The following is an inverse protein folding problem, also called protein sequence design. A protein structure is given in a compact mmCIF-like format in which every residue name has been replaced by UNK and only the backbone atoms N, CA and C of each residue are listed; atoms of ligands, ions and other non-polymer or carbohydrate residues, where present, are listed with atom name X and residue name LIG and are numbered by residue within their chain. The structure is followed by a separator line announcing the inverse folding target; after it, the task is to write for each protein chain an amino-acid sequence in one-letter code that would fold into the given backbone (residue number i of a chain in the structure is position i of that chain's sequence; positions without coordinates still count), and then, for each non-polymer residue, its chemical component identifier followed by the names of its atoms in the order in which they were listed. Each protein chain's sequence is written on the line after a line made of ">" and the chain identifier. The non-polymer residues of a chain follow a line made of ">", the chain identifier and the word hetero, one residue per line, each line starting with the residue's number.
data_IF_867486027960
#
_entry.id   IF_867486027960
#
_cell.length_a   1.000
_cell.length_b   1.000
_cell.length_c   1.000
_cell.angle_alpha   90.00
_cell.angle_beta   90.00
_cell.angle_gamma   90.00
#
_symmetry.space_group_name_H-M   'P 1'
#
loop_
_entity.id
_entity.type
_entity.pdbx_description
1 polymer ?
#
# COMPACT_ATOMS: atom_id res chain seq x y z
N UNK A 1 17.73 20.53 -23.61
CA UNK A 1 16.99 20.17 -22.11
C UNK A 1 15.63 19.85 -22.55
N UNK A 2 15.25 18.36 -21.83
CA UNK A 2 14.66 17.42 -22.48
C UNK A 2 13.48 16.77 -21.73
N UNK A 3 12.40 17.40 -21.56
CA UNK A 3 11.48 17.19 -20.53
C UNK A 3 11.23 15.70 -20.59
N UNK A 4 11.96 14.74 -19.27
CA UNK A 4 11.10 13.39 -19.12
C UNK A 4 9.52 13.43 -19.31
N UNK A 5 8.88 13.07 -20.28
CA UNK A 5 7.79 12.40 -20.81
C UNK A 5 7.63 11.01 -20.08
N UNK A 6 6.12 11.17 -19.25
CA UNK A 6 5.96 10.22 -18.23
C UNK A 6 6.10 8.76 -18.77
N UNK A 7 6.37 7.68 -18.89
CA UNK A 7 6.72 6.85 -18.74
C UNK A 7 5.30 5.73 -19.09
N UNK A 8 4.51 5.95 -20.28
CA UNK A 8 3.45 5.20 -20.30
C UNK A 8 4.12 3.83 -20.62
N UNK A 9 3.79 2.51 -19.58
CA UNK A 9 3.35 1.08 -19.48
C UNK A 9 3.01 0.64 -21.05
N UNK A 10 3.60 -0.16 -21.87
CA UNK A 10 2.78 -0.51 -22.98
C UNK A 10 1.95 -2.06 -22.94
N UNK A 11 2.25 -3.00 -22.01
CA UNK A 11 1.14 -3.95 -22.07
C UNK A 11 -0.26 -3.84 -20.89
N UNK A 12 -0.54 -2.74 -20.74
CA UNK A 12 -1.81 -1.94 -19.98
C UNK A 12 -2.47 -1.24 -20.05
N UNK A 13 -2.29 -0.71 -21.24
CA UNK A 13 -2.70 0.58 -21.81
C UNK A 13 -2.77 1.59 -20.97
N UNK A 14 -1.38 1.62 -19.84
CA UNK A 14 -1.79 2.98 -18.40
C UNK A 14 -1.01 3.92 -18.87
N UNK A 15 -2.19 5.08 -19.28
CA UNK A 15 -1.86 6.62 -18.82
C UNK A 15 -3.05 7.07 -18.42
N UNK A 16 -3.04 6.92 -16.66
CA UNK A 16 -3.76 8.06 -15.87
C UNK A 16 -3.20 8.99 -15.33
N UNK A 17 -3.74 10.44 -14.92
CA UNK A 17 -3.51 11.27 -14.73
C UNK A 17 -3.08 10.85 -13.27
N UNK A 18 -2.35 11.75 -12.41
CA UNK A 18 -2.03 11.09 -11.38
C UNK A 18 -3.07 11.25 -10.13
N UNK A 19 -4.14 11.86 -10.02
CA UNK A 19 -5.41 12.34 -9.32
C UNK A 19 -6.38 10.96 -9.08
N UNK A 20 -6.50 10.08 -10.14
CA UNK A 20 -7.49 9.19 -10.04
C UNK A 20 -7.24 8.14 -9.31
N UNK A 21 -5.77 7.86 -8.57
CA UNK A 21 -5.96 6.86 -7.93
C UNK A 21 -5.35 7.05 -6.25
N UNK A 22 -5.14 7.97 -5.70
CA UNK A 22 -5.04 8.40 -4.72
C UNK A 22 -6.05 8.58 -4.07
N UNK A 23 -7.02 7.42 -3.48
CA UNK A 23 -8.09 6.92 -2.37
C UNK A 23 -8.36 7.68 -1.10
N UNK A 24 -7.44 7.75 -1.02
CA UNK A 24 -7.44 8.57 0.24
C UNK A 24 -8.14 9.56 1.14
N UNK A 25 -7.94 10.68 0.48
CA UNK A 25 -9.55 11.41 0.37
C UNK A 25 -10.63 11.42 0.43
N UNK A 26 -10.85 10.07 -0.51
CA UNK A 26 -12.31 9.63 -0.53
C UNK A 26 -12.53 8.61 0.60
N UNK A 27 -11.64 7.99 0.99
CA UNK A 27 -11.36 6.83 1.80
C UNK A 27 -11.84 6.97 3.20
N UNK A 28 -11.06 8.63 3.26
CA UNK A 28 -11.42 9.49 5.03
C UNK A 28 -12.75 9.63 5.20
N UNK A 29 -13.36 10.69 3.39
CA UNK A 29 -14.78 11.21 3.51
C UNK A 29 -15.99 9.82 4.03
N UNK A 30 -15.56 9.27 3.33
CA UNK A 30 -16.82 8.39 3.72
C UNK A 30 -16.96 7.35 4.73
N UNK A 31 -15.40 7.19 5.66
CA UNK A 31 -15.32 6.63 6.72
C UNK A 31 -15.39 7.19 7.84
N UNK A 32 -14.72 8.40 8.11
CA UNK A 32 -14.53 9.22 9.23
C UNK A 32 -13.98 8.86 10.36
N UNK A 33 -13.31 7.39 9.74
CA UNK A 33 -11.63 7.29 10.37
C UNK A 33 -10.65 6.75 9.46
N UNK A 34 -9.51 6.95 9.54
CA UNK A 34 -7.89 6.20 8.60
C UNK A 34 -7.73 4.83 9.19
N UNK A 35 -8.69 4.19 9.56
CA UNK A 35 -8.36 2.73 10.09
C UNK A 35 -9.55 1.89 9.61
N UNK A 36 -8.64 0.60 9.05
CA UNK A 36 -10.04 -0.55 9.10
C UNK A 36 -9.37 -1.55 9.72
N UNK A 37 -10.73 -2.80 9.65
CA UNK A 37 -10.18 -4.17 10.49
C UNK A 37 -9.81 -4.90 9.00
N UNK A 38 -8.59 -5.63 10.21
CA UNK A 38 -8.22 -6.86 9.45
C UNK A 38 -9.13 -8.82 9.55
N UNK A 39 -9.47 -9.02 8.11
CA UNK A 39 -10.62 -10.21 8.07
C UNK A 39 -9.47 -11.11 8.99
N UNK A 40 -9.75 -11.37 9.82
CA UNK A 40 -9.39 -12.76 10.38
C UNK A 40 -7.96 -12.32 11.07
N UNK A 41 -7.72 -10.99 11.40
CA UNK A 41 -6.34 -10.73 11.78
C UNK A 41 -6.74 -10.46 13.53
N UNK A 42 -8.05 -10.55 14.17
CA UNK A 42 -8.43 -10.52 15.84
C UNK A 42 -8.82 -8.83 15.81
N UNK A 43 -8.85 -8.34 16.92
CA UNK A 43 -8.36 -6.89 17.21
C UNK A 43 -7.91 -5.96 16.80
N UNK A 44 -7.13 -5.62 15.76
CA UNK A 44 -6.16 -4.91 14.97
C UNK A 44 -7.09 -4.06 13.74
N UNK A 45 -6.52 -2.94 14.01
CA UNK A 45 -7.05 -1.66 13.15
C UNK A 45 -5.84 -1.31 11.60
N UNK A 46 -5.87 -1.18 10.72
CA UNK A 46 -4.95 -0.81 9.93
C UNK A 46 -4.73 0.75 9.64
N UNK A 47 -3.90 1.04 9.17
CA UNK A 47 -3.99 2.89 8.54
C UNK A 47 -4.65 2.35 7.22
N UNK A 48 -5.20 2.98 6.47
CA UNK A 48 -5.15 3.01 5.19
C UNK A 48 -4.33 3.26 4.20
N UNK A 49 -3.14 3.61 4.56
CA UNK A 49 -2.58 4.13 4.06
C UNK A 49 -1.74 2.89 3.57
N UNK A 50 -1.37 1.26 4.72
CA UNK A 50 -1.56 0.02 4.05
C UNK A 50 -1.83 -0.31 2.95
N UNK A 51 -3.07 0.09 3.00
CA UNK A 51 -4.17 -0.69 1.36
C UNK A 51 -3.26 -0.16 0.16
N UNK A 52 -3.25 1.61 0.22
CA UNK A 52 -2.92 2.33 -0.97
C UNK A 52 -1.29 1.63 -1.39
N UNK A 53 -0.06 1.19 -0.38
CA UNK A 53 1.26 1.11 -0.60
C UNK A 53 1.46 -0.37 -0.86
N UNK A 54 -0.04 -1.42 -0.53
CA UNK A 54 -0.06 -2.89 -1.13
C UNK A 54 -0.70 -2.48 -2.37
N UNK A 55 -1.70 -1.96 -3.11
CA UNK A 55 -1.84 -1.78 -3.95
C UNK A 55 -0.51 -0.96 -5.18
N UNK A 56 -0.08 -0.21 -4.79
CA UNK A 56 1.38 0.35 -4.98
C UNK A 56 2.17 -0.50 -5.82
N UNK A 57 2.90 -1.25 -4.56
CA UNK A 57 3.72 -2.89 -4.97
C UNK A 57 2.60 -3.55 -5.57
N UNK A 58 1.56 -4.16 -5.99
CA UNK A 58 1.52 -4.71 -6.82
C UNK A 58 1.02 -4.18 -8.09
N UNK A 59 0.45 -3.48 -8.49
CA UNK A 59 -0.14 -3.25 -9.47
C UNK A 59 1.71 -2.35 -10.23
N UNK A 60 2.76 -1.73 -9.45
CA UNK A 60 3.84 -1.33 -9.94
C UNK A 60 4.57 -2.54 -10.39
N UNK A 61 4.56 -3.91 -9.48
CA UNK A 61 4.96 -4.98 -10.33
C UNK A 61 4.32 -5.61 -11.41
N UNK A 62 2.32 -5.21 -12.06
CA UNK A 62 2.10 -5.71 -13.14
C UNK A 62 2.95 -5.03 -14.37
N UNK A 63 3.12 -3.22 -13.89
CA UNK A 63 3.48 -2.76 -14.63
C UNK A 63 5.01 -3.12 -15.27
N UNK A 64 5.99 -3.88 -14.62
CA UNK A 64 7.09 -4.64 -14.53
C UNK A 64 8.11 -3.20 -13.56
N UNK A 65 7.68 -2.89 -13.03
CA UNK A 65 8.57 -1.89 -12.63
C UNK A 65 9.08 -2.85 -11.02
N UNK A 66 10.41 -2.38 -10.92
CA UNK A 66 11.24 -3.76 -9.62
C UNK A 66 10.84 -3.21 -8.32
N UNK A 67 10.97 -3.92 -7.41
CA UNK A 67 10.53 -3.25 -6.10
C UNK A 67 11.24 -2.36 -5.28
N UNK A 68 12.76 -2.23 -5.90
CA UNK A 68 13.50 -0.96 -5.66
C UNK A 68 13.11 0.35 -6.01
N UNK A 69 12.64 0.42 -7.48
CA UNK A 69 12.04 1.77 -8.22
C UNK A 69 10.69 2.19 -7.47
N UNK A 70 9.79 1.33 -7.19
CA UNK A 70 8.83 1.44 -6.15
C UNK A 70 8.84 1.48 -4.98
N UNK A 71 10.46 1.45 -4.31
CA UNK A 71 10.22 1.59 -2.68
C UNK A 71 10.81 3.19 -3.08
N UNK A 72 11.13 3.59 -3.75
CA UNK A 72 12.73 4.43 -3.95
C UNK A 72 11.32 5.69 -4.66
N UNK A 73 10.28 5.70 -5.57
CA UNK A 73 9.28 6.11 -6.10
C UNK A 73 8.52 6.78 -4.82
N UNK A 74 7.77 5.27 -3.75
CA UNK A 74 6.89 6.01 -2.88
C UNK A 74 7.72 6.76 -1.99
N UNK A 75 9.09 7.03 -1.56
CA UNK A 75 10.25 7.43 -0.72
C UNK A 75 10.74 9.03 -1.27
N UNK A 76 10.35 8.99 -2.49
CA UNK A 76 10.44 10.48 -2.91
C UNK A 76 9.32 11.65 -2.56
N UNK A 77 9.71 13.00 -2.28
CA UNK A 77 9.38 14.10 -1.31
C UNK A 77 8.05 14.47 -2.15
N UNK A 78 7.10 13.76 -3.43
CA UNK A 78 6.18 14.10 -3.75
C UNK A 78 5.09 12.89 -3.53
N UNK A 79 5.90 12.33 -2.77
CA UNK A 79 4.72 10.56 -2.41
C UNK A 79 4.48 10.87 -1.16
N UNK A 80 4.76 11.61 -0.52
CA UNK A 80 4.86 12.52 1.23
C UNK A 80 5.96 11.64 2.04
N UNK A 81 5.19 11.56 3.62
CA UNK A 81 6.44 11.04 4.59
C UNK A 81 6.54 9.45 4.25
N UNK A 82 7.91 9.31 4.04
CA UNK A 82 7.79 7.57 4.07
C UNK A 82 8.12 6.93 5.19
N UNK A 83 7.89 5.69 5.74
CA UNK A 83 8.39 5.18 6.51
C UNK A 83 8.56 3.86 6.61
N UNK A 84 8.59 2.78 7.20
CA UNK A 84 9.17 1.14 7.75
C UNK A 84 7.63 0.57 6.98
N UNK A 85 6.78 0.86 7.57
CA UNK A 85 4.93 0.21 7.26
C UNK A 85 4.80 1.00 5.98
N UNK A 86 5.12 1.95 5.15
CA UNK A 86 4.78 1.99 3.82
C UNK A 86 5.93 0.98 3.10
N UNK A 87 7.18 1.13 3.04
CA UNK A 87 8.28 0.00 2.65
C UNK A 87 7.44 -1.32 2.93
N UNK A 88 7.12 -1.75 3.89
CA UNK A 88 6.78 -3.22 4.42
C UNK A 88 5.75 -3.64 3.68
N UNK A 89 4.45 -2.52 3.12
CA UNK A 89 3.17 -2.78 2.31
C UNK A 89 3.73 -2.88 1.06
N UNK A 90 4.41 -2.46 0.83
CA UNK A 90 4.85 -2.01 -1.07
C UNK A 90 5.41 -3.54 -1.60
N UNK A 91 5.99 -3.84 -0.26
CA UNK A 91 7.01 -5.24 -0.13
C UNK A 91 5.94 -6.41 -0.07
N UNK A 92 4.44 -5.96 0.10
CA UNK A 92 3.89 -7.34 0.29
C UNK A 92 3.15 -7.27 -1.01
N UNK A 93 2.81 -6.10 -1.51
CA UNK A 93 2.41 -6.06 -2.76
C UNK A 93 2.96 -6.83 -3.79
N UNK A 94 4.39 -6.23 -3.70
CA UNK A 94 5.18 -6.64 -4.51
C UNK A 94 5.52 -8.49 -4.83
N UNK A 95 5.05 -9.12 -3.10
CA UNK A 95 5.32 -10.63 -3.13
C UNK A 95 3.49 -11.34 -3.71
N UNK A 96 2.85 -10.55 -3.16
CA UNK A 96 1.31 -11.09 -3.88
C UNK A 96 1.36 -11.36 -5.45
N UNK A 97 2.40 -10.32 -5.88
CA UNK A 97 2.46 -10.36 -7.49
C UNK A 97 3.12 -11.36 -7.86
N UNK A 98 4.32 -11.66 -7.22
CA UNK A 98 5.22 -12.99 -7.18
C UNK A 98 4.68 -13.62 -7.56
N UNK A 99 3.78 -13.85 -6.49
CA UNK A 99 3.14 -15.40 -5.85
C UNK A 99 1.83 -15.72 -6.89
N UNK A 100 0.95 -15.04 -7.26
CA UNK A 100 -0.28 -14.74 -8.21
C UNK A 100 -0.26 -14.46 -9.54
N UNK A 101 0.99 -13.44 -10.18
CA UNK A 101 0.80 -12.96 -11.11
C UNK A 101 0.14 -11.68 -11.60
N UNK A 102 -0.16 -11.63 -12.71
CA UNK A 102 -1.36 -10.62 -13.45
C UNK A 102 -2.58 -10.46 -13.14
N UNK A 103 -2.76 -11.99 -13.04
CA UNK A 103 -4.55 -12.33 -12.75
C UNK A 103 -5.34 -12.15 -11.73
N UNK A 104 -4.57 -11.18 -11.03
CA UNK A 104 -5.62 -10.52 -9.62
C UNK A 104 -5.01 -11.49 -8.44
N UNK A 105 -5.61 -10.92 -7.21
CA UNK A 105 -5.23 -11.57 -5.90
C UNK A 105 -7.25 -11.79 -5.19
N UNK A 106 -7.53 -12.83 -4.72
CA UNK A 106 -8.30 -12.59 -3.84
C UNK A 106 -8.67 -12.15 -2.68
N UNK A 107 -9.63 -11.54 -1.42
CA UNK A 107 -9.92 -11.03 -0.46
C UNK A 107 -9.13 -11.98 0.44
N UNK A 108 -9.20 -13.52 0.53
CA UNK A 108 -8.96 -14.18 1.20
C UNK A 108 -6.74 -14.19 1.02
N UNK A 109 -6.18 -14.20 -0.13
CA UNK A 109 -5.17 -14.29 0.00
C UNK A 109 -4.94 -12.98 0.09
N UNK A 110 -5.11 -11.72 -0.17
CA UNK A 110 -4.47 -10.39 0.51
C UNK A 110 -4.52 -10.28 1.68
N UNK A 111 -5.94 -10.55 2.80
CA UNK A 111 -5.29 -11.15 4.19
C UNK A 111 -4.73 -12.20 4.92
N UNK A 112 -4.56 -13.30 4.14
CA UNK A 112 -3.41 -13.94 4.44
C UNK A 112 -2.24 -13.17 4.44
N UNK A 113 -1.99 -12.60 3.31
CA UNK A 113 -0.64 -11.97 3.07
C UNK A 113 -0.29 -10.84 4.61
N UNK A 114 -1.50 -9.85 4.51
CA UNK A 114 -1.85 -9.43 6.05
C UNK A 114 -1.31 -9.71 7.17
N UNK A 115 -1.87 -10.94 7.29
CA UNK A 115 -1.75 -11.50 9.14
C UNK A 115 -0.61 -12.20 9.17
N UNK A 116 0.38 -12.54 7.93
CA UNK A 116 1.08 -13.14 7.54
C UNK A 116 2.43 -12.25 8.58
N UNK A 117 2.06 -11.20 8.16
CA UNK A 117 2.82 -9.70 8.29
C UNK A 117 2.68 -8.98 9.98
N UNK A 118 1.33 -9.48 10.05
CA UNK A 118 1.06 -8.72 11.42
C UNK A 118 1.90 -8.25 12.91
N UNK A 119 2.94 -9.09 12.83
CA UNK A 119 3.94 -8.92 14.19
C UNK A 119 5.01 -8.44 13.48
N UNK A 120 5.23 -8.14 12.26
CA UNK A 120 6.55 -7.11 12.05
C UNK A 120 6.34 -6.32 12.76
N UNK A 121 7.94 -5.77 13.27
CA UNK A 121 7.91 -4.26 13.88
C UNK A 121 8.08 -3.30 13.34
N UNK A 122 8.18 -3.48 12.19
CA UNK A 122 8.39 -2.08 10.73
C UNK A 122 6.51 -1.60 10.91
N UNK A 123 5.48 -2.35 11.42
CA UNK A 123 4.40 -1.81 11.53
C UNK A 123 3.92 -0.27 13.20
N UNK A 124 5.32 -0.49 13.42
CA UNK A 124 5.36 0.47 14.72
C UNK A 124 6.29 1.60 14.32
N UNK A 125 5.44 2.99 14.63
CA UNK A 125 5.78 4.08 14.24
C UNK A 125 6.24 4.69 15.63
N UNK A 126 7.29 5.69 15.68
CA UNK A 126 7.67 6.65 16.83
C UNK A 126 6.66 6.73 17.73
N UNK A 127 5.66 7.22 17.09
CA UNK A 127 4.20 7.96 17.07
C UNK A 127 3.13 6.52 17.54
N UNK A 128 2.81 6.20 18.91
CA UNK A 128 1.65 5.98 18.23
C UNK A 128 -0.05 5.91 17.66
N UNK A 129 0.71 7.61 17.32
CA UNK A 129 -0.73 7.99 16.01
C UNK A 129 -0.33 7.59 14.50
N UNK A 130 0.68 7.31 14.43
CA UNK A 130 1.21 7.57 12.63
C UNK A 130 1.29 5.74 12.97
N UNK A 131 1.02 5.17 13.56
CA UNK A 131 1.01 3.42 13.86
C UNK A 131 0.38 2.92 12.93
N UNK A 132 0.96 1.88 11.68
CA UNK A 132 0.24 0.97 10.51
C UNK A 132 -0.79 0.15 10.71
N UNK A 133 -0.57 -0.60 11.73
CA UNK A 133 -1.05 -1.52 12.84
C UNK A 133 -0.95 -0.88 14.35
N UNK A 134 -2.60 -1.04 14.37
CA UNK A 134 -3.13 -0.95 16.39
C UNK A 134 -4.22 -1.83 16.62
N UNK A 135 -4.40 -1.94 18.13
CA UNK A 135 -5.32 -2.44 19.05
C UNK A 135 -6.63 -1.70 18.13
N UNK A 136 -7.70 -2.55 17.83
CA UNK A 136 -9.25 -2.43 17.33
C UNK A 136 -9.76 -1.24 18.73
N UNK A 137 -9.20 -1.56 20.16
CA UNK A 137 -9.89 -0.81 21.16
C UNK A 137 -9.12 0.70 21.63
N UNK A 138 -8.15 1.29 20.61
CA UNK A 138 -7.75 2.39 20.75
C UNK A 138 -8.11 2.86 20.04
N UNK A 139 -9.38 2.92 19.55
CA UNK A 139 -9.88 4.40 18.64
C UNK A 139 -11.10 4.87 19.51
N UNK A 140 -11.79 4.44 20.27
CA UNK A 140 -12.63 4.80 21.40
C UNK A 140 -12.28 6.22 22.11
#
# INVERSE_FOLDING_TARGET
>A
MQVFGSPCVPRVNWCAPVSGWDHKLKLERMTGTHRTGVPGGGRKALNYDVWSNIHYGYIGSVAGFSEKALSEGAASSLAGRDDAGDQLSIRIGVSLYRRYGAGGVSDAQLAAAIRENLTRPDWNDVDRNTSKVRPWNDLA
#
